data_IF_800378075967
#
_entry.id   IF_800378075967
#
_cell.length_a   1.000
_cell.length_b   1.000
_cell.length_c   1.000
_cell.angle_alpha   90.00
_cell.angle_beta   90.00
_cell.angle_gamma   90.00
#
_symmetry.space_group_name_H-M   'P 1'
#
loop_
_entity.id
_entity.type
_entity.pdbx_description
1 polymer ?
#
# COMPACT_ATOMS: atom_id res chain seq x y z
N UNK A 1 19.48 -4.39 7.22
CA UNK A 1 18.21 -4.84 7.27
C UNK A 1 17.51 -4.34 7.97
N UNK A 2 17.93 -3.09 8.70
CA UNK A 2 17.18 -1.89 9.11
C UNK A 2 17.21 -0.74 8.29
N UNK A 3 16.08 -0.35 7.42
CA UNK A 3 15.95 0.78 7.03
C UNK A 3 15.51 1.48 5.91
N UNK A 4 14.67 0.60 4.97
CA UNK A 4 13.96 0.24 4.17
C UNK A 4 12.63 1.09 4.36
N UNK A 5 11.67 1.46 3.32
CA UNK A 5 10.27 1.66 3.54
C UNK A 5 9.76 0.92 3.80
N UNK A 6 9.57 -0.19 3.52
CA UNK A 6 8.79 -1.43 4.11
C UNK A 6 9.18 -1.74 5.63
N UNK A 7 10.36 -1.91 5.83
CA UNK A 7 10.84 -2.24 7.60
C UNK A 7 10.39 -0.85 8.05
N UNK A 8 9.92 0.50 7.93
CA UNK A 8 9.36 1.50 8.47
C UNK A 8 7.81 1.03 8.62
N UNK A 9 7.16 0.75 7.69
CA UNK A 9 5.94 -0.05 7.58
C UNK A 9 5.93 -0.91 8.54
N UNK A 10 6.67 -1.54 8.66
CA UNK A 10 6.58 -2.96 9.42
C UNK A 10 6.65 -2.93 11.03
N UNK A 11 7.58 -1.87 11.38
CA UNK A 11 7.55 -1.30 12.33
C UNK A 11 6.04 -0.58 12.93
N UNK A 12 5.89 0.58 11.92
CA UNK A 12 4.98 1.57 12.58
C UNK A 12 3.20 1.66 12.05
N UNK A 13 3.18 0.38 10.84
CA UNK A 13 2.32 0.92 10.84
C UNK A 13 0.82 0.00 12.02
N UNK A 14 -0.56 0.93 11.72
CA UNK A 14 -1.55 0.72 12.55
C UNK A 14 -2.58 -0.71 11.52
N UNK A 15 -3.07 -1.51 12.20
CA UNK A 15 -4.37 -2.75 11.50
C UNK A 15 -5.11 -1.52 11.07
N UNK A 16 -5.73 -1.50 9.36
CA UNK A 16 -7.29 -1.21 9.12
C UNK A 16 -6.56 0.19 8.29
N UNK A 17 -5.31 0.36 8.33
CA UNK A 17 -4.94 1.87 7.81
C UNK A 17 -5.17 1.73 6.03
N UNK A 18 -5.10 2.99 5.10
CA UNK A 18 -4.69 2.33 4.25
C UNK A 18 -3.42 3.36 3.95
N UNK A 19 -2.40 2.48 2.95
CA UNK A 19 -1.05 2.34 2.88
C UNK A 19 -0.84 2.91 1.20
N UNK A 20 -0.12 3.88 1.17
CA UNK A 20 0.47 4.78 0.15
C UNK A 20 1.54 4.67 -0.16
N UNK A 21 1.89 3.98 -1.53
CA UNK A 21 3.31 3.80 -1.61
C UNK A 21 3.76 3.45 -3.15
N UNK A 22 4.71 3.26 -4.00
CA UNK A 22 5.40 3.75 -4.61
C UNK A 22 5.74 1.87 -5.54
N UNK A 23 5.97 1.36 -4.78
CA UNK A 23 6.77 0.02 -4.50
C UNK A 23 5.53 -1.01 -4.92
N UNK A 24 6.05 -2.13 -5.75
CA UNK A 24 4.73 -2.64 -7.04
C UNK A 24 5.18 -4.44 -6.70
N UNK A 25 6.03 -4.77 -6.39
CA UNK A 25 6.68 -6.10 -5.81
C UNK A 25 5.89 -7.01 -4.73
N UNK A 26 5.73 -8.08 -4.56
CA UNK A 26 5.38 -8.67 -3.60
C UNK A 26 5.39 -8.31 -2.25
N UNK A 27 6.76 -7.99 -1.82
CA UNK A 27 6.42 -7.67 -0.75
C UNK A 27 5.72 -6.91 0.04
N UNK A 28 5.02 -5.97 -0.73
CA UNK A 28 4.19 -4.83 -0.05
C UNK A 28 3.02 -5.88 0.29
N UNK A 29 2.73 -6.58 -0.28
CA UNK A 29 1.60 -7.83 -0.15
C UNK A 29 2.27 -8.30 1.19
N UNK A 30 2.87 -8.99 1.49
CA UNK A 30 3.35 -9.66 2.71
C UNK A 30 3.67 -8.79 3.81
N UNK A 31 4.02 -7.48 3.54
CA UNK A 31 4.26 -6.67 4.76
C UNK A 31 2.66 -5.90 5.34
N UNK A 32 1.95 -5.99 4.16
CA UNK A 32 0.12 -5.48 4.32
C UNK A 32 0.05 -6.68 5.14
N UNK A 33 -0.21 -7.91 4.79
CA UNK A 33 -0.70 -8.98 5.64
C UNK A 33 -0.50 -9.36 7.24
N UNK A 34 1.05 -8.96 6.96
CA UNK A 34 1.76 -9.22 8.42
C UNK A 34 1.04 -7.47 9.37
N UNK A 35 0.56 -6.44 8.86
CA UNK A 35 0.22 -5.20 9.72
C UNK A 35 -1.61 -5.37 9.38
N UNK A 36 -2.15 -6.47 8.96
CA UNK A 36 -3.64 -5.95 8.76
C UNK A 36 -4.02 -4.69 7.96
N UNK A 37 -3.35 -4.54 7.12
CA UNK A 37 -3.42 -3.42 5.94
C UNK A 37 -4.52 -3.73 4.95
N UNK A 38 -5.52 -3.50 5.12
CA UNK A 38 -6.87 -4.10 3.88
C UNK A 38 -6.30 -3.54 2.65
N UNK A 39 -5.82 -2.11 2.52
CA UNK A 39 -5.63 -1.67 0.76
C UNK A 39 -3.94 -0.91 0.90
N UNK A 40 -3.63 -1.23 -0.02
CA UNK A 40 -2.52 -0.11 -0.66
C UNK A 40 -2.76 0.30 -2.02
N UNK A 41 -2.85 1.70 -1.85
CA UNK A 41 -2.85 2.98 -3.27
C UNK A 41 -1.46 2.92 -3.67
N UNK A 42 -0.82 2.38 -5.35
CA UNK A 42 0.28 2.89 -5.63
C UNK A 42 -0.22 3.68 -6.75
N UNK A 43 1.19 4.54 -5.91
CA UNK A 43 1.39 6.30 -7.03
C UNK A 43 2.03 6.01 -8.23
N UNK A 44 1.86 7.01 -9.02
CA UNK A 44 2.22 7.56 -10.05
C UNK A 44 2.05 6.64 -11.27
N UNK A 45 0.80 5.79 -11.48
CA UNK A 45 0.38 4.54 -12.13
C UNK A 45 1.16 3.88 -12.40
N UNK A 46 2.05 3.38 -11.58
CA UNK A 46 2.74 1.93 -11.32
C UNK A 46 1.94 0.82 -11.26
N UNK A 47 2.15 -0.36 -11.35
CA UNK A 47 1.18 -1.32 -11.54
C UNK A 47 1.71 -2.62 -10.88
N UNK A 48 1.57 -3.45 -9.65
CA UNK A 48 1.64 -4.37 -9.59
C UNK A 48 1.61 -5.36 -11.28
N UNK A 49 2.80 -6.45 -10.40
CA UNK A 49 2.14 -7.63 -12.07
C UNK A 49 1.49 -8.51 -11.12
N UNK A 50 0.81 -9.37 -12.31
CA UNK A 50 -0.32 -10.28 -12.22
C UNK A 50 -0.36 -11.51 -11.01
N UNK A 51 1.23 -11.90 -10.67
CA UNK A 51 1.03 -12.77 -9.84
C UNK A 51 1.01 -11.94 -8.62
N UNK A 52 1.56 -10.72 -8.42
CA UNK A 52 1.72 -9.66 -7.05
C UNK A 52 -0.26 -9.13 -6.57
N UNK A 53 -0.61 -9.59 -7.85
CA UNK A 53 -2.00 -8.85 -7.45
C UNK A 53 -3.02 -10.31 -6.98
N UNK A 54 -2.72 -11.79 -7.82
CA UNK A 54 -3.11 -12.68 -7.17
C UNK A 54 -3.21 -12.86 -5.93
N UNK A 55 -1.38 -12.59 -5.03
CA UNK A 55 -1.47 -13.05 -3.56
C UNK A 55 -1.84 -11.97 -3.03
N UNK A 56 -2.43 -10.81 -3.35
CA UNK A 56 -2.69 -9.29 -2.03
C UNK A 56 -4.56 -10.14 -2.61
N UNK A 57 -5.12 -10.61 -3.89
CA UNK A 57 -6.18 -11.30 -3.64
C UNK A 57 -6.61 -12.77 -2.56
N UNK A 58 -5.84 -13.45 -2.64
CA UNK A 58 -5.51 -14.41 -2.00
C UNK A 58 -5.20 -13.91 -0.27
N UNK A 59 -5.01 -13.39 -0.14
CA UNK A 59 -4.52 -11.96 1.01
C UNK A 59 -5.99 -11.38 1.30
N UNK A 60 -6.90 -11.15 0.58
CA UNK A 60 -8.07 -10.34 1.26
C UNK A 60 -7.50 -8.87 1.04
N UNK A 61 -6.55 -8.28 0.62
CA UNK A 61 -6.01 -7.13 0.63
C UNK A 61 -6.03 -6.51 -1.11
N UNK A 62 -6.72 -5.34 -1.12
CA UNK A 62 -7.16 -4.46 -2.04
C UNK A 62 -6.19 -3.56 -2.77
N UNK A 63 -5.15 -4.07 -4.07
CA UNK A 63 -4.21 -3.13 -4.45
C UNK A 63 -4.94 -2.25 -5.44
N UNK A 64 -5.15 -1.22 -5.28
CA UNK A 64 -5.40 0.38 -6.03
C UNK A 64 -4.41 0.80 -6.72
N UNK A 65 -4.18 1.85 -7.67
CA UNK A 65 -3.48 2.46 -8.50
C UNK A 65 -3.97 3.91 -8.90
N UNK A 66 -3.29 5.08 -8.85
CA UNK A 66 -3.64 6.52 -9.23
C UNK A 66 -2.26 6.89 -10.06
N UNK A 67 -3.07 7.58 -10.71
CA UNK A 67 -1.89 8.68 -11.61
C UNK A 67 -1.15 9.62 -10.78
N UNK A 68 -1.67 9.97 -9.45
CA UNK A 68 -1.48 10.99 -8.37
C UNK A 68 -0.07 10.41 -7.39
N UNK A 69 0.76 11.67 -7.65
CA UNK A 69 2.03 11.36 -6.59
C UNK A 69 1.37 11.07 -4.82
N UNK A 70 2.17 10.26 -4.09
CA UNK A 70 1.54 10.20 -2.98
C UNK A 70 1.44 11.05 -1.42
N UNK A 71 2.04 12.65 -2.24
CA UNK A 71 1.43 13.60 -1.57
C UNK A 71 0.02 14.21 -2.03
N UNK A 72 -0.38 14.02 -3.03
CA UNK A 72 -1.50 14.67 -3.98
C UNK A 72 -2.35 13.78 -3.16
N UNK A 73 -2.25 12.29 -3.56
CA UNK A 73 -3.13 11.11 -3.61
C UNK A 73 -3.43 11.17 -1.76
N UNK A 74 -2.69 11.66 -0.84
CA UNK A 74 -2.58 11.79 0.66
C UNK A 74 -3.47 13.33 1.25
N UNK A 75 -2.92 14.11 0.19
CA UNK A 75 -4.08 15.51 0.44
C UNK A 75 -5.60 14.95 -0.29
N UNK A 76 -6.24 14.83 -0.98
CA UNK A 76 -7.41 14.09 -1.98
C UNK A 76 -8.18 13.06 -0.61
N UNK A 77 -7.45 12.02 -0.18
CA UNK A 77 -8.10 11.28 0.71
C UNK A 77 -8.57 12.26 2.01
N UNK A 78 -7.54 12.91 2.90
CA UNK A 78 -7.82 13.83 3.56
C UNK A 78 -8.85 14.50 3.41
N UNK A 79 -8.62 15.58 2.55
CA UNK A 79 -10.27 16.27 2.04
C UNK A 79 -11.32 15.46 1.66
N UNK A 80 -11.47 14.54 1.45
CA UNK A 80 -12.28 13.41 1.76
C UNK A 80 -12.81 12.80 2.58
N UNK A 81 -12.10 13.34 4.04
CA UNK A 81 -12.91 12.99 4.95
C UNK A 81 -11.59 11.39 5.57
N UNK A 82 -10.71 11.15 5.15
CA UNK A 82 -10.45 9.57 5.53
C UNK A 82 -9.14 10.35 6.67
N UNK A 83 -9.17 10.16 8.05
CA UNK A 83 -8.14 10.18 8.65
C UNK A 83 -7.95 8.85 9.66
#
# INVERSE_FOLDING_TARGET
MWGSLLSDVLANARPGVLWITIQTHRNIVSVASMKDIPVILVSRNRRADTQTLAEAEDAGITIATTALTSYEAAGKLWEAGLR
#
